data_IF_945595497172
#
_entry.id   IF_945595497172
#
_cell.length_a   1.000
_cell.length_b   1.000
_cell.length_c   1.000
_cell.angle_alpha   90.00
_cell.angle_beta   90.00
_cell.angle_gamma   90.00
#
_symmetry.space_group_name_H-M   'P 1'
#
loop_
_entity.id
_entity.type
_entity.pdbx_description
1 polymer ?
#
# COMPACT_ATOMS: atom_id res chain seq x y z
N UNK A 1 15.54 -6.02 -11.53
CA UNK A 1 15.89 -4.59 -9.99
C UNK A 1 17.41 -5.01 -9.92
N UNK A 2 18.03 -3.81 -9.14
CA UNK A 2 19.74 -3.43 -9.32
C UNK A 2 19.99 -2.97 -8.39
N UNK A 3 18.76 -3.16 -7.43
CA UNK A 3 18.67 -2.82 -5.59
C UNK A 3 18.56 -3.47 -4.85
N UNK A 4 18.35 -4.35 -5.09
CA UNK A 4 18.36 -6.28 -4.27
C UNK A 4 16.61 -5.17 -3.69
N UNK A 5 15.72 -4.57 -4.19
CA UNK A 5 14.49 -4.30 -3.69
C UNK A 5 13.63 -5.31 -4.14
N UNK A 6 12.59 -6.13 -3.32
CA UNK A 6 12.27 -7.31 -3.34
C UNK A 6 10.40 -6.52 -3.26
N UNK A 7 10.11 -5.52 -2.31
CA UNK A 7 8.84 -5.15 -2.66
C UNK A 7 8.79 -3.70 -2.63
N UNK A 8 7.48 -2.86 -3.07
CA UNK A 8 7.29 -1.89 -2.50
C UNK A 8 5.94 -1.73 -1.63
N UNK A 9 5.98 -0.92 -0.47
CA UNK A 9 4.91 -0.92 0.35
C UNK A 9 4.16 0.53 0.11
N UNK A 10 2.84 1.17 0.34
CA UNK A 10 1.91 2.38 0.06
C UNK A 10 1.23 2.22 0.84
N UNK A 11 0.84 3.40 1.82
CA UNK A 11 -0.35 3.55 2.89
C UNK A 11 -1.32 4.30 2.08
N UNK A 12 -2.73 4.37 2.50
CA UNK A 12 -3.57 5.59 1.85
C UNK A 12 -4.90 5.28 3.01
N UNK A 13 -5.31 6.73 2.96
CA UNK A 13 -6.36 6.97 3.40
C UNK A 13 -7.93 5.55 3.41
N UNK A 14 -9.02 5.13 3.75
CA UNK A 14 -10.18 4.38 3.93
C UNK A 14 -10.62 4.84 2.78
N UNK A 15 -10.88 6.51 2.87
CA UNK A 15 -11.98 7.16 1.98
C UNK A 15 -11.27 7.56 0.76
N UNK A 16 -10.14 7.11 0.42
CA UNK A 16 -9.48 7.57 -0.66
C UNK A 16 -9.52 6.19 -2.00
N UNK A 17 -10.61 5.94 -2.18
CA UNK A 17 -11.27 5.05 -3.10
C UNK A 17 -10.46 4.96 -4.39
N UNK A 18 -9.92 6.53 -4.47
CA UNK A 18 -9.47 6.22 -5.92
C UNK A 18 -8.15 6.07 -6.34
N UNK A 19 -7.42 6.02 -5.23
CA UNK A 19 -6.04 5.40 -5.06
C UNK A 19 -6.38 4.06 -4.63
N UNK A 20 -6.54 3.29 -4.05
CA UNK A 20 -6.83 2.25 -3.34
C UNK A 20 -7.38 1.64 -5.01
N UNK A 21 -8.01 1.94 -5.93
CA UNK A 21 -8.49 1.06 -7.20
C UNK A 21 -6.96 1.51 -8.14
N UNK A 22 -6.48 2.41 -7.89
CA UNK A 22 -4.66 2.77 -8.70
C UNK A 22 -4.35 1.69 -8.45
N UNK A 23 -3.68 1.38 -7.50
CA UNK A 23 -2.93 0.25 -6.62
C UNK A 23 -3.16 -1.11 -6.88
N UNK A 24 -4.75 -1.74 -6.65
CA UNK A 24 -5.09 -2.73 -7.19
C UNK A 24 -4.81 -3.07 -8.62
N UNK A 25 -5.55 -2.23 -9.64
CA UNK A 25 -5.11 -2.11 -11.02
C UNK A 25 -3.45 -1.90 -11.35
N UNK A 26 -2.54 -1.46 -10.39
CA UNK A 26 -0.69 -1.79 -10.44
C UNK A 26 -0.17 -3.05 -10.06
N UNK A 27 -1.40 -4.00 -9.77
CA UNK A 27 -0.88 -5.01 -8.67
C UNK A 27 -0.35 -4.93 -7.66
N UNK A 28 -0.65 -4.26 -6.58
CA UNK A 28 -0.70 -3.70 -5.57
C UNK A 28 -1.64 -4.99 -4.91
N UNK A 29 -1.67 -5.26 -3.96
CA UNK A 29 -1.73 -5.93 -2.76
C UNK A 29 -2.33 -5.50 -1.39
N UNK A 30 -3.28 -6.01 -0.68
CA UNK A 30 -3.94 -5.25 0.69
C UNK A 30 -3.27 -6.32 1.44
N UNK A 31 -2.54 -5.66 2.69
CA UNK A 31 -1.24 -6.28 3.30
C UNK A 31 -1.68 -5.75 4.80
N UNK A 32 -2.62 -4.89 5.15
CA UNK A 32 -3.03 -4.87 6.53
C UNK A 32 -3.53 -3.25 6.67
N UNK A 33 -3.57 -2.78 7.68
CA UNK A 33 -4.05 -1.57 8.02
C UNK A 33 -2.37 -1.22 9.34
N UNK A 34 -1.87 0.15 9.18
CA UNK A 34 -1.30 0.68 10.12
C UNK A 34 -1.63 1.74 10.89
N UNK A 35 -1.53 2.49 12.28
CA UNK A 35 -1.56 3.33 13.02
C UNK A 35 -0.67 4.62 12.76
N UNK A 36 -0.97 5.97 12.48
CA UNK A 36 -0.27 7.06 12.52
C UNK A 36 -0.34 7.38 14.48
N UNK A 37 0.76 8.21 14.25
CA UNK A 37 0.91 8.71 15.83
C UNK A 37 -0.26 9.54 16.22
N UNK A 38 -1.25 9.79 15.38
CA UNK A 38 -2.76 10.48 15.80
C UNK A 38 -3.46 9.26 16.01
N UNK A 39 -3.08 8.17 16.24
CA UNK A 39 -4.11 6.83 15.85
C UNK A 39 -5.22 6.89 15.02
N UNK A 40 -4.94 7.41 13.99
CA UNK A 40 -6.27 7.22 12.37
C UNK A 40 -5.15 5.91 11.91
N UNK A 41 -6.17 5.65 11.45
CA UNK A 41 -5.49 4.18 10.45
C UNK A 41 -5.69 4.89 9.16
N UNK A 42 -4.65 3.98 8.50
CA UNK A 42 -4.21 3.80 7.02
C UNK A 42 -4.37 2.45 6.59
N UNK A 43 -5.09 2.26 5.76
CA UNK A 43 -4.98 0.80 4.13
C UNK A 43 -3.55 0.22 4.08
N UNK A 44 -3.08 -0.33 4.08
CA UNK A 44 -1.63 -0.53 3.79
C UNK A 44 -1.65 -1.40 2.15
N UNK A 45 -1.11 -0.84 1.36
CA UNK A 45 -0.65 -2.32 0.05
C UNK A 45 0.39 -2.68 0.26
N UNK A 46 1.19 -3.41 -0.72
CA UNK A 46 2.14 -4.35 -1.07
C UNK A 46 2.44 -4.73 -2.20
N UNK A 47 3.30 -4.67 -3.72
CA UNK A 47 3.78 -4.85 -4.53
C UNK A 47 4.68 -5.93 -4.16
N UNK A 48 4.99 -7.14 -5.00
CA UNK A 48 5.88 -7.63 -4.92
C UNK A 48 6.88 -7.53 -6.23
N UNK A 49 8.13 -7.28 -6.32
CA UNK A 49 8.65 -7.19 -7.59
C UNK A 49 9.37 -8.25 -8.15
N UNK A 50 9.19 -9.57 -7.27
CA UNK A 50 9.83 -10.64 -7.76
C UNK A 50 9.87 -11.25 -9.10
#
# INVERSE_FOLDING_TARGET
LSKGVHSIKIDTHRENKSMQRLLKKNGFEYCGIIYLKDKSERIAFEKTLI
#
